data_IF_513600513333
#
_entry.id   IF_513600513333
#
_cell.length_a   1.000
_cell.length_b   1.000
_cell.length_c   1.000
_cell.angle_alpha   90.00
_cell.angle_beta   90.00
_cell.angle_gamma   90.00
#
_symmetry.space_group_name_H-M   'P 1'
#
loop_
_entity.id
_entity.type
_entity.pdbx_description
1 polymer ?
#
# COMPACT_ATOMS: atom_id res chain seq x y z
N UNK A 1 -25.97 -9.10 -18.14
CA UNK A 1 -24.28 -9.56 -18.80
C UNK A 1 -23.41 -8.38 -18.35
N UNK A 2 -22.60 -8.71 -17.77
CA UNK A 2 -21.38 -8.29 -16.83
C UNK A 2 -20.57 -7.34 -18.18
N UNK A 3 -20.93 -6.19 -18.71
CA UNK A 3 -19.69 -5.30 -19.84
C UNK A 3 -18.46 -5.02 -19.32
N UNK A 4 -17.29 -6.06 -20.11
CA UNK A 4 -15.72 -5.49 -19.47
C UNK A 4 -15.66 -4.67 -20.39
N UNK A 5 -14.50 -3.67 -20.42
CA UNK A 5 -14.18 -2.96 -21.56
C UNK A 5 -12.26 -2.56 -21.19
N UNK A 6 -11.78 -2.06 -21.84
CA UNK A 6 -10.57 -1.95 -22.07
C UNK A 6 -10.22 -0.19 -21.18
N UNK A 7 -9.22 -0.20 -20.24
CA UNK A 7 -9.24 1.11 -19.25
C UNK A 7 -7.52 1.09 -19.28
N UNK A 8 -7.51 2.69 -19.09
CA UNK A 8 -5.68 2.68 -18.87
C UNK A 8 -5.66 2.56 -17.30
N UNK A 9 -3.94 2.60 -16.55
CA UNK A 9 -3.95 2.28 -15.40
C UNK A 9 -3.31 3.75 -14.86
N UNK A 10 -3.91 4.45 -13.92
CA UNK A 10 -3.80 5.55 -13.45
C UNK A 10 -2.40 5.49 -12.79
N UNK A 11 -1.50 4.54 -12.96
CA UNK A 11 -0.02 4.18 -12.07
C UNK A 11 1.14 4.27 -13.22
N UNK A 12 0.72 3.38 -13.64
CA UNK A 12 1.44 3.10 -15.14
C UNK A 12 1.36 3.51 -16.36
N UNK A 13 0.31 3.66 -16.76
CA UNK A 13 -0.11 4.08 -18.08
C UNK A 13 -0.54 3.09 -18.77
N UNK A 14 -0.48 2.34 -18.65
CA UNK A 14 -0.70 0.83 -19.10
C UNK A 14 -2.47 0.35 -19.51
N UNK A 15 -2.72 -0.51 -20.53
CA UNK A 15 -3.86 -0.84 -20.37
C UNK A 15 -4.44 -1.68 -20.18
N UNK A 16 -5.73 -2.05 -19.60
CA UNK A 16 -6.10 -3.38 -19.05
C UNK A 16 -7.93 -3.58 -19.25
N UNK A 17 -7.86 -4.91 -18.85
CA UNK A 17 -9.16 -4.64 -19.32
C UNK A 17 -10.12 -5.06 -17.46
N UNK A 18 -11.09 -4.27 -17.51
CA UNK A 18 -11.57 -4.53 -16.42
C UNK A 18 -13.40 -4.38 -16.49
N UNK A 19 -14.34 -4.95 -15.36
CA UNK A 19 -15.65 -4.76 -15.94
C UNK A 19 -16.24 -3.24 -15.86
N UNK A 20 -17.16 -2.71 -16.29
CA UNK A 20 -17.42 -0.81 -16.64
C UNK A 20 -18.33 -1.14 -14.95
N UNK A 21 -18.98 -1.58 -14.44
CA UNK A 21 -19.69 -2.00 -13.23
C UNK A 21 -18.56 -1.23 -12.25
N UNK A 22 -17.11 -1.91 -11.79
CA UNK A 22 -16.13 -1.51 -11.28
C UNK A 22 -15.38 -0.30 -11.65
N UNK A 23 -15.65 0.18 -13.17
CA UNK A 23 -14.93 1.26 -13.09
C UNK A 23 -15.75 2.30 -12.43
N UNK A 24 -17.34 2.58 -12.63
CA UNK A 24 -18.60 3.18 -12.50
C UNK A 24 -18.47 3.73 -10.99
N UNK A 25 -18.01 2.46 -10.35
CA UNK A 25 -18.02 2.45 -8.62
C UNK A 25 -16.26 3.33 -8.25
N UNK A 26 -15.58 3.24 -9.03
CA UNK A 26 -14.25 3.79 -9.22
C UNK A 26 -13.21 2.49 -8.27
N UNK A 27 -13.53 1.75 -8.50
CA UNK A 27 -12.74 0.16 -7.68
C UNK A 27 -11.64 0.02 -9.22
N UNK A 28 -12.31 -0.57 -10.38
CA UNK A 28 -10.97 -0.39 -11.34
C UNK A 28 -10.09 0.69 -12.02
N UNK A 29 -9.15 1.34 -11.13
CA UNK A 29 -8.32 2.54 -11.66
C UNK A 29 -6.71 1.99 -11.84
N UNK A 30 -6.45 0.87 -11.45
CA UNK A 30 -5.40 0.45 -11.29
C UNK A 30 -5.20 -1.25 -12.28
N UNK A 31 -4.28 -1.49 -12.55
CA UNK A 31 -3.80 -2.64 -13.80
C UNK A 31 -3.62 -3.53 -12.53
N UNK A 32 -3.10 -3.58 -11.54
CA UNK A 32 -2.50 -4.71 -10.74
C UNK A 32 -2.13 -3.78 -9.04
N UNK A 33 -2.54 -4.71 -7.99
CA UNK A 33 -2.34 -4.39 -6.80
C UNK A 33 -1.06 -3.63 -5.96
N UNK A 34 -0.04 -3.89 -7.05
CA UNK A 34 1.24 -3.19 -6.85
C UNK A 34 1.26 -1.69 -7.30
N UNK A 35 0.73 -1.73 -9.00
CA UNK A 35 -0.05 -0.39 -9.36
C UNK A 35 -0.41 0.59 -8.22
N UNK A 36 -2.01 -0.17 -7.34
CA UNK A 36 -2.11 0.86 -6.57
C UNK A 36 -1.59 1.01 -5.20
N UNK A 37 -0.90 -0.05 -4.38
CA UNK A 37 -0.13 0.02 -3.21
C UNK A 37 1.08 1.13 -3.50
N UNK A 38 1.69 1.60 -5.19
CA UNK A 38 2.41 2.22 -5.55
C UNK A 38 2.30 3.32 -5.23
N UNK A 39 1.06 3.61 -5.84
CA UNK A 39 0.40 5.17 -5.83
C UNK A 39 -0.27 5.66 -4.57
N UNK A 40 -0.32 4.58 -3.73
CA UNK A 40 -0.72 4.94 -2.31
C UNK A 40 0.33 5.17 -1.89
N UNK A 41 1.32 4.35 -1.56
CA UNK A 41 2.58 4.73 -0.89
C UNK A 41 2.79 6.04 -0.94
N UNK A 42 3.54 6.67 -2.41
CA UNK A 42 3.42 7.94 -2.94
C UNK A 42 2.90 9.17 -2.46
N UNK A 43 1.27 8.78 -1.73
CA UNK A 43 0.62 9.67 -1.47
C UNK A 43 0.77 9.68 -0.04
N UNK A 44 0.65 8.97 0.54
CA UNK A 44 0.59 8.74 2.26
C UNK A 44 2.01 8.57 3.05
N UNK A 45 2.70 7.79 2.41
CA UNK A 45 3.66 7.24 3.06
C UNK A 45 3.84 5.92 3.86
N UNK A 46 2.50 5.23 3.98
CA UNK A 46 2.39 4.61 5.25
C UNK A 46 3.65 3.20 5.66
N UNK A 47 3.89 2.72 4.54
CA UNK A 47 5.26 1.76 4.78
C UNK A 47 6.58 2.65 5.47
N UNK A 48 6.75 3.75 5.18
CA UNK A 48 8.18 4.55 5.01
C UNK A 48 7.65 5.00 7.01
N UNK A 49 6.15 5.34 7.32
CA UNK A 49 5.88 5.74 8.22
C UNK A 49 6.22 4.80 9.44
N UNK A 50 5.87 2.94 8.72
CA UNK A 50 5.55 1.90 9.41
C UNK A 50 7.42 1.51 9.69
N UNK A 51 7.98 1.50 8.63
CA UNK A 51 9.72 0.93 8.99
C UNK A 51 9.77 2.21 9.82
N UNK A 52 10.00 3.38 9.97
CA UNK A 52 10.63 4.74 11.02
C UNK A 52 9.76 4.36 12.45
N UNK A 53 9.16 3.50 12.70
CA UNK A 53 8.11 3.14 14.52
C UNK A 53 8.93 1.62 14.14
N UNK A 54 9.43 0.93 13.35
CA UNK A 54 10.25 -0.28 13.42
C UNK A 54 11.28 -1.16 13.77
N UNK A 55 12.06 0.65 13.38
CA UNK A 55 13.52 1.18 13.38
C UNK A 55 13.87 1.45 14.92
N UNK A 56 12.76 2.42 15.54
CA UNK A 56 12.57 2.70 16.81
C UNK A 56 12.63 1.92 17.55
N UNK A 57 12.01 0.69 17.74
CA UNK A 57 12.23 -0.47 18.33
C UNK A 57 13.85 -1.22 18.16
N UNK A 58 14.84 0.13 18.32
CA UNK A 58 16.37 -0.32 18.35
C UNK A 58 16.27 -0.69 20.34
N UNK A 59 16.18 -1.93 20.88
CA UNK A 59 16.83 -2.13 22.25
C UNK A 59 15.90 -1.15 23.28
N UNK A 60 15.10 -1.44 24.28
CA UNK A 60 14.95 -1.50 25.11
C UNK A 60 16.42 -2.11 25.89
N UNK A 61 17.19 -1.68 26.39
CA UNK A 61 18.36 -2.70 27.69
C UNK A 61 17.65 -3.25 28.46
N UNK A 62 17.40 -4.39 28.36
CA UNK A 62 16.34 -5.36 29.65
C UNK A 62 17.24 -4.91 30.69
N UNK A 63 17.12 -4.20 31.99
CA UNK A 63 17.97 -4.03 32.83
C UNK A 63 18.19 -5.69 33.48
N UNK A 64 18.57 -6.25 33.57
CA UNK A 64 19.62 -7.17 34.01
C UNK A 64 20.46 -6.02 35.36
N UNK A 65 20.90 -6.45 35.75
CA UNK A 65 21.68 -6.20 37.19
C UNK A 65 20.92 -4.49 37.89
N UNK A 66 20.37 -4.95 38.77
CA UNK A 66 20.38 -4.49 40.24
C UNK A 66 20.00 -4.88 41.51
N UNK A 67 21.09 -5.22 42.08
CA UNK A 67 21.42 -5.78 43.74
C UNK A 67 20.52 -4.82 44.39
N UNK A 68 19.29 -5.32 45.01
CA UNK A 68 19.10 -4.98 46.26
C UNK A 68 19.63 -5.28 47.74
N UNK A 69 20.34 -3.88 48.49
CA UNK A 69 21.28 -4.46 49.70
C UNK A 69 20.36 -4.56 50.60
#
# INVERSE_FOLDING_TARGET
MTSTAQYQCQACGGTFTARTADRARGWARFCSKSCKARKQEARTGQYRAYQERRDDEGCFPSPAEGDVQ
#
